data_IF_499791260797
#
_entry.id   IF_499791260797
#
_cell.length_a   1.000
_cell.length_b   1.000
_cell.length_c   1.000
_cell.angle_alpha   90.00
_cell.angle_beta   90.00
_cell.angle_gamma   90.00
#
_symmetry.space_group_name_H-M   'P 1'
#
loop_
_entity.id
_entity.type
_entity.pdbx_description
1 polymer ?
#
# COMPACT_ATOMS: atom_id res chain seq x y z
N UNK A 1 -47.23 6.89 -3.13
CA UNK A 1 -45.65 5.58 -3.42
C UNK A 1 -44.64 5.83 -2.67
N UNK A 2 -44.31 4.90 -1.22
CA UNK A 2 -43.11 5.28 -0.52
C UNK A 2 -42.18 3.57 -0.30
N UNK A 3 -41.07 4.07 -1.63
CA UNK A 3 -40.06 3.24 -1.44
C UNK A 3 -38.90 3.84 -0.37
N UNK A 4 -38.85 4.26 0.68
CA UNK A 4 -37.48 4.16 1.31
C UNK A 4 -37.77 2.68 1.87
N UNK A 5 -36.97 1.85 1.20
CA UNK A 5 -36.54 0.91 1.94
C UNK A 5 -35.34 1.39 2.35
N UNK A 6 -35.26 1.07 3.71
CA UNK A 6 -33.89 1.74 4.39
C UNK A 6 -32.57 0.62 3.84
N UNK A 7 -31.71 1.39 3.20
CA UNK A 7 -30.09 0.30 2.70
C UNK A 7 -30.06 0.12 4.04
N UNK A 8 -30.30 -1.30 4.76
CA UNK A 8 -29.42 -1.60 6.15
C UNK A 8 -27.77 -1.95 5.19
N UNK A 9 -27.27 -0.72 5.78
CA UNK A 9 -25.68 -0.63 5.76
C UNK A 9 -24.82 -1.75 5.79
N UNK A 10 -24.89 -3.19 5.10
CA UNK A 10 -23.86 -4.08 5.34
C UNK A 10 -22.73 -3.82 6.14
N UNK A 11 -22.83 -3.75 7.26
CA UNK A 11 -21.43 -2.80 8.22
C UNK A 11 -20.71 -4.24 8.17
N UNK A 12 -19.67 -4.26 6.92
CA UNK A 12 -18.33 -5.41 7.04
C UNK A 12 -17.57 -5.26 8.13
N UNK A 13 -17.40 -6.23 8.78
CA UNK A 13 -16.52 -6.85 9.67
C UNK A 13 -15.21 -6.53 9.42
N UNK A 14 -14.31 -6.01 10.06
CA UNK A 14 -12.98 -5.36 9.64
C UNK A 14 -12.24 -6.55 9.09
N UNK A 15 -12.24 -7.99 9.79
CA UNK A 15 -11.68 -9.07 8.84
C UNK A 15 -12.32 -9.22 7.70
N UNK A 16 -13.68 -8.95 6.79
CA UNK A 16 -13.69 -9.59 5.67
C UNK A 16 -13.28 -8.05 4.98
N UNK A 17 -13.01 -6.61 5.57
CA UNK A 17 -12.74 -5.92 4.63
C UNK A 17 -10.77 -6.22 4.70
N UNK A 18 -10.29 -7.01 5.69
CA UNK A 18 -8.74 -7.10 5.55
C UNK A 18 -8.97 -8.13 4.21
N UNK A 19 -9.67 -9.44 3.85
CA UNK A 19 -9.63 -10.15 3.24
C UNK A 19 -9.74 -9.57 1.76
N UNK A 20 -10.64 -8.60 1.38
CA UNK A 20 -11.08 -7.86 0.56
C UNK A 20 -9.77 -7.38 0.18
N UNK A 21 -9.72 -6.53 1.12
CA UNK A 21 -8.38 -5.32 0.92
C UNK A 21 -6.82 -5.98 0.19
N UNK A 22 -6.60 -7.71 1.32
CA UNK A 22 -5.15 -8.52 0.88
C UNK A 22 -5.68 -8.90 -0.53
N UNK A 23 -6.94 -9.26 -0.79
CA UNK A 23 -7.28 -9.23 -2.62
C UNK A 23 -6.56 -8.22 -4.15
N UNK A 24 -6.91 -7.15 -3.45
CA UNK A 24 -6.42 -5.84 -4.27
C UNK A 24 -5.02 -5.69 -3.90
N UNK A 25 -4.01 -6.39 -3.39
CA UNK A 25 -2.92 -6.39 -3.39
C UNK A 25 -1.73 -7.35 -3.82
N UNK A 26 -2.87 -8.26 -4.41
CA UNK A 26 -2.01 -9.38 -5.32
C UNK A 26 -1.05 -8.55 -6.58
N UNK A 27 -0.08 -9.40 -6.81
CA UNK A 27 0.72 -8.14 -8.03
C UNK A 27 -0.82 -9.06 -9.35
N UNK A 28 -1.51 -7.99 -10.31
CA UNK A 28 -1.99 -8.72 -11.27
C UNK A 28 -3.65 -8.21 -11.20
N UNK A 29 -4.36 -8.43 -9.92
CA UNK A 29 -5.13 -7.83 -9.57
C UNK A 29 -5.60 -6.75 -9.22
N UNK A 30 -6.97 -6.77 -10.48
CA UNK A 30 -7.17 -5.10 -10.58
C UNK A 30 -8.70 -4.57 -9.45
N UNK A 31 -8.94 -3.68 -8.94
CA UNK A 31 -9.88 -3.08 -8.00
C UNK A 31 -10.64 -3.38 -8.08
N UNK A 32 -11.19 -3.12 -9.71
CA UNK A 32 -12.90 -3.55 -9.99
C UNK A 32 -13.20 -5.23 -10.26
N UNK A 33 -12.29 -5.48 -10.37
CA UNK A 33 -12.53 -6.96 -9.93
C UNK A 33 -13.11 -7.49 -9.28
N UNK A 34 -11.61 -6.80 -7.98
CA UNK A 34 -12.35 -7.52 -6.65
C UNK A 34 -13.58 -6.97 -6.01
N UNK A 35 -14.20 -6.03 -6.66
CA UNK A 35 -14.82 -5.14 -6.17
C UNK A 35 -16.57 -5.57 -6.92
N UNK A 36 -16.31 -6.11 -8.14
CA UNK A 36 -17.35 -7.21 -9.08
C UNK A 36 -17.66 -8.13 -8.10
N UNK A 37 -16.43 -8.88 -7.66
CA UNK A 37 -16.37 -10.29 -7.14
C UNK A 37 -17.22 -10.15 -5.79
N UNK A 38 -17.23 -9.12 -4.95
CA UNK A 38 -18.11 -9.26 -3.65
C UNK A 38 -19.33 -8.55 -3.61
N UNK A 39 -19.35 -7.99 -5.04
CA UNK A 39 -20.48 -6.98 -5.13
C UNK A 39 -20.54 -5.46 -4.12
N UNK A 40 -19.57 -4.95 -3.90
CA UNK A 40 -19.32 -3.92 -3.59
C UNK A 40 -19.07 -3.07 -4.92
N UNK A 41 -19.09 -1.14 -4.47
CA UNK A 41 -18.06 -0.81 -5.59
C UNK A 41 -17.21 -0.10 -5.40
N UNK A 42 -16.27 0.17 -6.24
CA UNK A 42 -14.62 -0.14 -5.95
C UNK A 42 -14.03 1.19 -5.20
N UNK A 43 -14.97 2.48 -5.04
CA UNK A 43 -14.99 3.33 -4.41
C UNK A 43 -14.69 3.28 -2.83
N UNK A 44 -16.13 1.81 -2.06
CA UNK A 44 -15.24 1.53 -0.54
C UNK A 44 -14.15 1.29 -0.53
N UNK A 45 -13.02 0.38 -1.58
CA UNK A 45 -12.03 0.13 -1.16
C UNK A 45 -10.83 0.95 -1.33
N UNK A 46 -10.80 2.32 -1.28
CA UNK A 46 -10.10 3.45 -1.48
C UNK A 46 -9.58 3.83 0.00
N UNK A 47 -10.73 3.78 0.98
CA UNK A 47 -10.50 3.84 2.45
C UNK A 47 -10.31 3.40 2.88
N UNK A 48 -10.51 1.59 2.93
CA UNK A 48 -9.88 0.63 3.13
C UNK A 48 -8.63 0.17 2.91
N UNK A 49 -8.27 0.30 1.71
CA UNK A 49 -6.81 0.33 1.59
C UNK A 49 -5.87 1.54 2.46
N UNK A 50 -6.05 2.75 2.63
CA UNK A 50 -5.54 3.45 3.45
C UNK A 50 -5.31 3.12 4.88
N UNK A 51 -6.89 2.45 5.28
CA UNK A 51 -7.08 1.79 6.35
C UNK A 51 -5.87 1.00 6.85
N UNK A 52 -5.41 -0.04 5.94
CA UNK A 52 -4.51 -1.45 5.88
C UNK A 52 -3.27 -0.87 5.75
N UNK A 53 -2.85 0.73 4.90
CA UNK A 53 -1.70 0.70 5.11
C UNK A 53 -1.41 1.87 6.13
N UNK A 54 -2.38 2.29 6.89
CA UNK A 54 -2.02 2.92 8.08
C UNK A 54 -1.84 1.75 9.28
N UNK A 55 -1.95 0.52 9.19
CA UNK A 55 -1.94 -0.74 10.08
C UNK A 55 -3.58 -0.66 10.87
N UNK A 56 -4.41 0.03 10.32
CA UNK A 56 -5.27 -0.28 11.24
C UNK A 56 -6.74 -1.70 10.81
N UNK A 57 -6.23 -1.97 10.20
CA UNK A 57 -6.76 -3.40 8.90
C UNK A 57 -5.77 -4.58 9.60
N UNK A 58 -5.83 -5.30 10.19
CA UNK A 58 -5.09 -6.61 10.36
C UNK A 58 -4.95 -7.17 8.78
N UNK A 59 -4.14 -7.23 7.86
CA UNK A 59 -4.42 -8.16 6.67
C UNK A 59 -3.92 -9.45 7.08
N UNK A 60 -4.70 -10.74 6.44
CA UNK A 60 -3.90 -12.23 6.46
C UNK A 60 -2.38 -11.87 5.88
N UNK A 61 -1.47 -12.97 6.14
CA UNK A 61 -0.49 -13.39 5.41
C UNK A 61 -0.65 -13.81 4.00
N UNK A 62 0.29 -12.88 2.97
CA UNK A 62 0.48 -12.63 1.86
C UNK A 62 0.59 -14.54 1.59
N UNK A 63 0.69 -15.14 0.12
CA UNK A 63 0.14 -16.09 0.33
C UNK A 63 2.14 -16.26 -0.26
N UNK A 64 2.22 -15.47 -1.28
CA UNK A 64 3.47 -15.19 -1.79
C UNK A 64 4.65 -15.28 -0.99
N UNK A 65 5.78 -15.55 -1.47
CA UNK A 65 7.11 -15.15 -0.25
C UNK A 65 7.11 -13.73 0.09
N UNK A 66 7.52 -13.26 0.98
CA UNK A 66 7.72 -11.72 0.68
C UNK A 66 9.21 -11.63 1.09
N UNK A 67 10.19 -10.96 0.22
CA UNK A 67 11.54 -10.40 0.05
C UNK A 67 11.60 -8.94 0.91
N UNK A 68 12.51 -8.97 1.18
CA UNK A 68 12.83 -7.69 1.82
C UNK A 68 14.21 -7.41 1.09
N UNK A 69 14.33 -6.10 0.90
CA UNK A 69 15.46 -5.38 0.41
C UNK A 69 16.01 -4.77 1.54
N UNK A 70 17.69 -4.80 1.88
CA UNK A 70 18.12 -4.03 2.58
C UNK A 70 18.12 -2.67 1.95
N UNK A 71 18.19 -1.97 3.17
CA UNK A 71 18.07 -0.41 3.02
C UNK A 71 19.83 -0.20 2.72
N UNK A 72 20.94 0.51 1.54
CA UNK A 72 21.86 0.90 2.24
C UNK A 72 22.15 2.68 2.42
N UNK A 73 22.17 3.07 3.34
CA UNK A 73 22.44 4.54 3.63
C UNK A 73 23.92 4.66 3.11
N UNK A 74 23.75 5.46 1.72
CA UNK A 74 24.96 6.32 1.62
C UNK A 74 25.53 7.42 2.65
N UNK A 75 26.84 6.74 3.04
CA UNK A 75 27.22 8.00 3.53
C UNK A 75 27.28 9.19 2.38
N UNK A 76 27.37 10.50 2.78
CA UNK A 76 27.70 11.37 1.88
C UNK A 76 29.12 11.27 1.40
N UNK A 77 29.59 11.13 -0.12
CA UNK A 77 31.08 11.38 -0.30
C UNK A 77 31.48 13.00 0.41
N UNK A 78 32.78 12.68 0.98
CA UNK A 78 33.60 13.59 1.56
C UNK A 78 33.87 13.90 0.14
N UNK A 79 33.13 15.82 0.23
CA UNK A 79 33.23 16.93 -0.51
C UNK A 79 34.96 16.27 -1.00
N UNK A 80 35.22 16.85 -2.34
CA UNK A 80 37.04 15.95 -2.91
C UNK A 80 37.90 17.67 -2.32
N UNK A 81 38.91 17.07 -1.41
CA UNK A 81 39.45 18.04 -1.04
C UNK A 81 40.07 18.38 -2.61
N UNK A 82 39.81 19.07 -3.02
CA UNK A 82 40.64 20.62 -3.88
C UNK A 82 41.23 21.64 -2.84
N UNK A 83 42.22 20.91 -2.47
CA UNK A 83 42.96 21.46 -2.14
C UNK A 83 44.37 21.06 -2.45
N UNK A 84 44.87 20.63 -3.25
CA UNK A 84 45.91 20.01 -4.22
C UNK A 84 46.68 21.12 -4.87
N UNK A 85 47.22 22.11 -3.68
CA UNK A 85 49.10 22.70 -3.77
C UNK A 85 49.02 23.95 -4.87
N UNK A 86 49.06 24.92 -4.70
CA UNK A 86 50.27 25.89 -4.81
C UNK A 86 51.16 25.42 -4.65
N UNK A 87 51.92 25.71 -5.36
CA UNK A 87 53.59 25.21 -5.53
C UNK A 87 54.08 23.31 -6.58
N UNK A 88 53.94 23.57 -7.54
CA UNK A 88 55.33 22.86 -8.24
C UNK A 88 55.64 22.92 -10.08
N UNK A 89 55.57 23.82 -10.49
CA UNK A 89 57.06 24.23 -11.64
C UNK A 89 57.38 25.53 -12.29
N UNK A 90 58.19 25.82 -11.95
CA UNK A 90 59.33 26.77 -12.66
C UNK A 90 58.68 27.21 -14.14
#
# INVERSE_FOLDING_TARGET
>A
MSRRGGMRSRKWPDEVKARIVAETLVSGATVNEVAARHGLKANHLSPWRTMARQGKLVLPAPEDRIEFAAMVVAASPPEQAADEVRSSRN
#
